data_IF_014749976966
#
_entry.id   IF_014749976966
#
_cell.length_a   1.000
_cell.length_b   1.000
_cell.length_c   1.000
_cell.angle_alpha   90.00
_cell.angle_beta   90.00
_cell.angle_gamma   90.00
#
_symmetry.space_group_name_H-M   'P 1'
#
loop_
_entity.id
_entity.type
_entity.pdbx_description
1 polymer ?
#
# COMPACT_ATOMS: atom_id res chain seq x y z
N UNK A 1 -38.84 27.67 -21.69
CA UNK A 1 -40.00 27.35 -20.54
C UNK A 1 -40.14 25.92 -21.10
N UNK A 2 -40.10 24.87 -22.08
CA UNK A 2 -40.17 23.65 -21.96
C UNK A 2 -39.02 22.78 -21.27
N UNK A 3 -37.61 23.31 -21.75
CA UNK A 3 -36.71 22.68 -21.45
C UNK A 3 -36.85 22.80 -19.22
N UNK A 4 -37.66 23.80 -18.34
CA UNK A 4 -37.20 23.43 -17.27
C UNK A 4 -39.02 22.71 -16.76
N UNK A 5 -39.75 22.29 -17.73
CA UNK A 5 -40.44 21.53 -17.00
C UNK A 5 -39.75 20.14 -17.52
N UNK A 6 -38.93 19.56 -18.24
CA UNK A 6 -38.21 18.13 -18.23
C UNK A 6 -37.31 18.07 -16.52
N UNK A 7 -37.38 18.69 -15.65
CA UNK A 7 -36.14 18.83 -14.82
C UNK A 7 -37.72 18.36 -13.26
N UNK A 8 -38.53 19.23 -13.81
CA UNK A 8 -39.89 18.66 -12.51
C UNK A 8 -40.97 17.71 -12.62
N UNK A 9 -40.35 16.86 -13.58
CA UNK A 9 -40.92 15.54 -13.44
C UNK A 9 -42.53 15.57 -13.53
N UNK A 10 -43.33 16.98 -14.58
CA UNK A 10 -44.56 16.34 -14.66
C UNK A 10 -44.92 15.67 -16.31
N UNK A 11 -45.87 15.07 -16.33
CA UNK A 11 -46.09 14.26 -17.44
C UNK A 11 -46.71 14.61 -18.72
N UNK A 12 -45.56 14.83 -19.19
CA UNK A 12 -45.65 14.91 -21.21
C UNK A 12 -46.39 14.49 -21.79
N UNK A 13 -47.26 14.83 -23.25
CA UNK A 13 -47.94 14.18 -23.96
C UNK A 13 -47.06 13.54 -24.64
N UNK A 14 -47.79 12.33 -25.58
CA UNK A 14 -46.82 11.77 -26.41
C UNK A 14 -46.35 12.48 -27.57
N UNK A 15 -46.84 13.04 -28.43
CA UNK A 15 -46.60 14.27 -28.90
C UNK A 15 -44.83 15.13 -28.67
N UNK A 16 -44.84 14.95 -26.88
CA UNK A 16 -43.49 15.78 -26.84
C UNK A 16 -42.17 14.65 -26.88
N UNK A 17 -42.82 13.19 -26.53
CA UNK A 17 -42.30 12.28 -26.30
C UNK A 17 -41.36 11.97 -27.24
N UNK A 18 -41.73 11.83 -28.31
CA UNK A 18 -41.20 11.87 -29.47
C UNK A 18 -40.13 12.95 -29.90
N UNK A 19 -40.68 13.95 -29.74
CA UNK A 19 -39.52 15.68 -30.10
C UNK A 19 -38.83 15.34 -29.24
N UNK A 20 -38.71 14.84 -27.93
CA UNK A 20 -37.34 14.50 -26.90
C UNK A 20 -36.27 13.46 -27.43
N UNK A 21 -36.78 12.36 -28.01
CA UNK A 21 -36.53 11.38 -28.34
C UNK A 21 -35.38 11.98 -29.60
N UNK A 22 -36.43 12.66 -30.62
CA UNK A 22 -35.67 13.17 -32.14
C UNK A 22 -34.06 14.05 -31.14
N UNK A 23 -34.71 14.78 -30.63
CA UNK A 23 -33.66 15.86 -30.29
C UNK A 23 -32.46 15.39 -29.12
N UNK A 24 -32.57 14.51 -28.28
CA UNK A 24 -31.91 13.18 -27.44
C UNK A 24 -30.88 12.83 -28.35
N UNK A 25 -31.20 12.10 -29.60
CA UNK A 25 -30.48 11.36 -30.72
C UNK A 25 -29.48 12.24 -31.84
N UNK A 26 -30.25 13.25 -31.94
CA UNK A 26 -29.21 14.77 -32.66
C UNK A 26 -28.44 15.23 -31.25
N UNK A 27 -28.55 15.30 -30.58
CA UNK A 27 -27.34 16.13 -29.50
C UNK A 27 -26.10 14.96 -29.34
N UNK A 28 -26.59 13.43 -28.95
CA UNK A 28 -25.66 12.80 -29.15
C UNK A 28 -24.73 12.37 -29.48
N UNK A 29 -25.05 12.77 -31.25
CA UNK A 29 -24.70 12.52 -32.30
C UNK A 29 -23.40 13.77 -32.77
N UNK A 30 -24.11 15.12 -32.18
CA UNK A 30 -23.07 16.69 -32.54
C UNK A 30 -22.28 16.74 -31.31
N UNK A 31 -22.59 16.55 -30.42
CA UNK A 31 -21.95 16.75 -28.98
C UNK A 31 -21.23 15.82 -28.59
N UNK A 32 -21.02 14.50 -28.53
CA UNK A 32 -21.30 13.13 -28.16
C UNK A 32 -21.70 12.90 -27.28
N UNK A 33 -21.34 11.96 -26.68
CA UNK A 33 -22.34 11.36 -25.27
C UNK A 33 -21.66 11.83 -24.30
N UNK A 34 -22.58 12.95 -23.68
CA UNK A 34 -22.08 13.34 -22.00
C UNK A 34 -21.81 12.50 -21.64
N UNK A 35 -20.60 12.56 -20.72
CA UNK A 35 -19.88 11.49 -19.64
C UNK A 35 -20.92 11.13 -18.45
N UNK A 36 -22.01 12.10 -18.34
CA UNK A 36 -22.78 10.79 -17.16
C UNK A 36 -23.78 10.57 -17.86
N UNK A 37 -24.77 10.12 -19.11
CA UNK A 37 -25.23 9.48 -19.55
C UNK A 37 -24.65 8.08 -19.83
N UNK A 38 -23.71 7.77 -19.79
CA UNK A 38 -22.58 6.76 -19.86
C UNK A 38 -22.70 5.99 -18.38
N UNK A 39 -22.90 6.91 -17.25
CA UNK A 39 -23.18 6.71 -16.06
C UNK A 39 -24.74 6.13 -15.69
N UNK A 40 -25.58 6.91 -15.71
CA UNK A 40 -27.13 6.05 -16.16
C UNK A 40 -27.41 4.78 -16.57
N UNK A 41 -26.45 4.11 -17.70
CA UNK A 41 -26.34 3.16 -18.15
C UNK A 41 -25.90 1.72 -17.31
N UNK A 42 -26.65 2.03 -16.17
CA UNK A 42 -26.61 0.16 -15.43
C UNK A 42 -25.50 -0.48 -15.14
N UNK A 43 -24.77 0.05 -14.49
CA UNK A 43 -23.68 -0.49 -13.53
C UNK A 43 -23.04 0.60 -12.91
N UNK A 44 -23.00 1.09 -11.93
CA UNK A 44 -22.35 1.91 -11.24
C UNK A 44 -21.01 1.41 -11.47
N UNK A 45 -20.28 2.33 -11.73
CA UNK A 45 -18.97 2.34 -12.37
C UNK A 45 -17.97 2.39 -10.56
N UNK A 46 -18.07 0.82 -10.34
CA UNK A 46 -17.28 0.79 -8.88
C UNK A 46 -16.41 1.10 -8.73
N UNK A 47 -16.01 2.10 -7.76
CA UNK A 47 -13.94 2.53 -7.81
C UNK A 47 -13.30 1.08 -7.17
N UNK A 48 -12.50 0.88 -7.74
CA UNK A 48 -11.29 -0.18 -7.43
C UNK A 48 -10.90 -0.05 -5.91
N UNK A 49 -10.88 -1.36 -5.50
CA UNK A 49 -10.52 -1.18 -3.97
C UNK A 49 -9.60 -2.23 -3.54
N UNK A 50 -8.94 -1.51 -2.72
CA UNK A 50 -7.70 -2.83 -2.32
C UNK A 50 -7.48 -2.53 -0.84
N UNK A 51 -7.96 -3.78 -0.18
CA UNK A 51 -7.73 -4.18 1.32
C UNK A 51 -6.63 -4.20 1.34
N UNK A 52 -5.56 -4.12 2.22
CA UNK A 52 -4.07 -4.22 2.81
C UNK A 52 -4.60 -5.21 4.32
N UNK A 53 -4.58 -6.13 5.03
CA UNK A 53 -4.99 -6.95 5.45
C UNK A 53 -3.63 -7.72 5.83
N UNK A 54 -3.71 -8.05 7.17
CA UNK A 54 -2.23 -8.51 8.20
C UNK A 54 -1.68 -8.37 9.42
N UNK A 55 -0.18 -8.59 9.51
CA UNK A 55 -0.08 -8.04 11.02
C UNK A 55 1.68 -7.72 10.72
N UNK A 56 2.33 -6.83 11.31
CA UNK A 56 3.73 -6.80 12.01
C UNK A 56 4.40 -8.27 12.60
N UNK A 57 5.01 -9.00 12.28
CA UNK A 57 5.06 -10.51 12.99
C UNK A 57 6.01 -10.37 13.85
N UNK A 58 7.45 -9.55 13.65
CA UNK A 58 8.14 -9.27 14.68
C UNK A 58 9.36 -8.23 13.83
N UNK A 59 10.32 -8.58 15.12
CA UNK A 59 11.79 -8.25 14.27
C UNK A 59 12.72 -8.90 14.94
N UNK A 60 13.83 -9.41 14.02
CA UNK A 60 15.31 -10.26 13.95
C UNK A 60 16.35 -9.08 13.72
N UNK A 61 17.22 -9.17 14.31
CA UNK A 61 18.55 -8.74 13.93
C UNK A 61 19.44 -7.25 14.68
N UNK A 62 18.21 -6.92 15.47
CA UNK A 62 18.36 -5.92 16.26
C UNK A 62 19.47 -5.97 16.95
N UNK A 63 20.61 -5.10 17.84
CA UNK A 63 21.10 -5.22 18.85
C UNK A 63 20.04 -4.75 20.38
N UNK A 64 19.30 -4.31 20.56
CA UNK A 64 18.56 -4.02 21.57
C UNK A 64 17.22 -4.87 22.20
N UNK A 65 17.45 -5.09 23.32
CA UNK A 65 16.37 -6.21 24.08
C UNK A 65 14.82 -5.40 23.75
N UNK A 66 14.63 -4.24 23.84
CA UNK A 66 13.57 -4.14 24.26
C UNK A 66 13.04 -2.70 23.07
N UNK A 67 12.43 -3.84 22.21
CA UNK A 67 11.89 -2.76 20.61
C UNK A 67 9.99 -3.26 20.68
N UNK A 68 10.01 -1.54 19.94
CA UNK A 68 8.46 -1.26 19.39
C UNK A 68 8.89 -0.78 18.58
N UNK A 69 7.37 -1.09 17.25
CA UNK A 69 7.28 -0.78 16.55
C UNK A 69 6.28 0.38 15.84
N UNK A 70 6.67 1.19 15.13
CA UNK A 70 5.51 2.00 14.61
C UNK A 70 5.64 2.00 13.17
N UNK A 71 3.80 1.71 12.42
CA UNK A 71 3.95 1.42 11.21
C UNK A 71 2.90 2.29 10.50
N UNK A 72 3.38 2.88 9.56
CA UNK A 72 2.33 3.54 8.44
C UNK A 72 2.20 3.49 6.81
N UNK A 73 0.98 3.16 6.17
CA UNK A 73 0.80 2.95 5.03
C UNK A 73 0.55 4.07 4.64
N UNK A 74 1.16 5.23 3.45
CA UNK A 74 1.45 5.76 2.95
C UNK A 74 1.30 5.59 1.38
N UNK A 75 0.51 6.47 1.09
CA UNK A 75 -0.51 6.65 -0.29
C UNK A 75 -0.66 8.08 -0.90
N UNK A 76 -0.68 7.97 -2.39
CA UNK A 76 -0.61 9.45 -2.53
C UNK A 76 -2.18 9.72 -2.67
N UNK A 77 -2.84 10.88 -1.57
CA UNK A 77 -3.91 11.36 -1.54
C UNK A 77 -4.48 11.94 -2.82
N UNK A 78 -4.05 12.21 -3.73
CA UNK A 78 -4.61 12.69 -4.79
C UNK A 78 -5.65 11.12 -5.38
N UNK A 79 -4.91 10.23 -5.33
CA UNK A 79 -5.36 9.18 -6.39
C UNK A 79 -6.05 7.95 -4.95
N UNK A 80 -5.51 8.14 -3.88
CA UNK A 80 -6.51 6.90 -2.96
C UNK A 80 -6.77 7.82 -2.13
N UNK A 81 -8.20 6.96 -1.71
CA UNK A 81 -9.02 7.77 -0.86
C UNK A 81 -8.93 6.66 0.59
N UNK A 82 -9.03 6.43 1.54
CA UNK A 82 -9.01 5.51 2.54
C UNK A 82 -10.57 5.48 3.07
N UNK A 83 -10.50 4.69 2.86
CA UNK A 83 -12.28 4.03 2.91
C UNK A 83 -12.53 3.84 4.60
N UNK A 84 -11.73 2.57 4.77
CA UNK A 84 -11.78 2.28 6.19
C UNK A 84 -10.67 1.70 6.94
N UNK A 85 -10.38 1.36 8.24
CA UNK A 85 -9.13 0.79 8.51
C UNK A 85 -8.19 1.75 9.40
N UNK A 86 -7.04 1.82 9.80
CA UNK A 86 -6.01 2.62 10.15
C UNK A 86 -4.89 2.54 9.67
N UNK A 87 -4.49 3.67 8.96
CA UNK A 87 -2.97 3.86 7.89
C UNK A 87 -2.13 4.17 8.85
N UNK A 88 -2.06 4.00 10.20
CA UNK A 88 -0.90 4.28 11.22
C UNK A 88 -1.29 3.31 12.66
N UNK A 89 -0.11 2.66 13.29
CA UNK A 89 -0.49 2.06 14.15
C UNK A 89 0.84 1.96 15.30
N UNK A 90 0.97 1.61 16.42
CA UNK A 90 1.98 1.29 17.18
C UNK A 90 1.59 -0.29 18.02
N UNK A 91 2.68 -0.55 18.10
CA UNK A 91 2.78 -2.33 18.63
C UNK A 91 3.01 -1.94 20.04
N UNK A 92 3.14 -2.91 21.22
CA UNK A 92 3.65 -3.10 22.31
C UNK A 92 5.16 -3.03 22.40
N UNK A 93 5.21 -2.53 23.78
CA UNK A 93 6.98 -3.01 23.66
C UNK A 93 7.26 -4.35 24.31
N UNK A 94 8.43 -5.19 23.42
CA UNK A 94 8.53 -6.43 23.64
C UNK A 94 9.71 -6.35 24.15
N UNK A 95 10.18 -7.06 25.15
CA UNK A 95 11.48 -7.29 25.73
C UNK A 95 11.86 -9.14 25.14
N UNK A 96 12.72 -9.22 24.18
CA UNK A 96 13.50 -9.84 23.84
C UNK A 96 14.05 -11.01 24.51
N UNK A 97 14.51 -9.88 26.00
CA UNK A 97 15.69 -11.08 26.56
C UNK A 97 16.31 -12.36 26.25
N UNK A 98 16.24 -13.51 25.83
CA UNK A 98 17.44 -14.04 25.35
C UNK A 98 17.01 -14.70 24.21
N UNK A 99 15.62 -14.59 23.65
CA UNK A 99 15.74 -14.07 21.87
C UNK A 99 15.62 -13.67 20.66
N UNK A 100 16.42 -13.96 19.86
CA UNK A 100 16.93 -12.97 18.92
C UNK A 100 15.74 -12.47 18.08
N UNK A 101 14.51 -12.70 18.47
CA UNK A 101 13.34 -12.00 17.81
C UNK A 101 12.08 -11.72 18.77
N UNK A 102 12.16 -10.46 18.25
CA UNK A 102 10.99 -10.06 19.08
C UNK A 102 9.37 -10.11 18.37
N UNK A 103 8.73 -10.84 18.95
CA UNK A 103 7.49 -10.80 18.34
C UNK A 103 5.89 -10.01 18.63
N UNK A 104 5.72 -9.43 17.93
CA UNK A 104 4.55 -8.25 18.25
C UNK A 104 3.44 -8.87 17.74
N UNK A 105 3.21 -9.28 16.57
CA UNK A 105 1.95 -10.10 16.30
C UNK A 105 0.70 -8.82 15.60
N UNK A 106 1.49 -7.60 15.86
CA UNK A 106 0.49 -6.35 15.89
C UNK A 106 -0.46 -6.27 14.20
N UNK A 107 -1.63 -6.30 14.69
CA UNK A 107 -2.62 -6.50 13.78
C UNK A 107 -2.14 -4.97 12.73
N UNK A 108 -2.36 -5.23 11.03
CA UNK A 108 -2.67 -3.86 10.01
C UNK A 108 -4.27 -4.64 8.77
N UNK A 109 -4.92 -3.60 8.97
CA UNK A 109 -5.99 -3.35 8.18
C UNK A 109 -6.43 -2.09 7.44
N UNK A 110 -6.09 -2.07 6.40
CA UNK A 110 -6.36 -0.91 5.92
C UNK A 110 -7.44 -0.83 4.76
N UNK A 111 -8.41 -0.45 3.87
CA UNK A 111 -9.35 -0.14 3.12
C UNK A 111 -9.06 1.38 2.51
N UNK A 112 -8.38 1.08 1.09
CA UNK A 112 -8.52 2.33 0.11
C UNK A 112 -9.15 1.79 -1.07
N UNK A 113 -10.01 3.06 -1.50
CA UNK A 113 -10.29 3.37 -3.04
C UNK A 113 -9.67 3.56 -3.88
N UNK A 114 -9.29 3.60 -5.17
CA UNK A 114 -7.93 4.06 -5.79
C UNK A 114 -8.71 4.21 -6.98
N UNK A 115 -8.55 5.54 -7.35
CA UNK A 115 -8.83 6.45 -9.15
C UNK A 115 -7.98 5.83 -10.17
N UNK A 116 -6.50 5.65 -9.91
CA UNK A 116 -5.78 5.26 -10.40
C UNK A 116 -4.83 4.55 -9.92
N UNK A 117 -3.78 3.71 -10.42
CA UNK A 117 -2.42 3.02 -10.23
C UNK A 117 -1.21 4.08 -9.38
N UNK A 118 -1.06 4.81 -9.74
CA UNK A 118 -0.09 6.30 -9.64
C UNK A 118 -0.36 6.10 -8.00
N UNK A 119 1.00 6.33 -7.52
CA UNK A 119 0.53 6.38 -5.65
C UNK A 119 0.48 5.45 -4.88
N UNK A 120 0.90 4.13 -6.08
CA UNK A 120 0.67 3.00 -4.97
C UNK A 120 1.16 2.83 -3.60
N UNK A 121 0.13 2.07 -2.70
CA UNK A 121 0.64 2.27 -1.24
C UNK A 121 1.95 1.52 -0.78
N UNK A 122 2.62 2.18 -0.10
CA UNK A 122 3.77 1.88 0.90
C UNK A 122 4.26 1.81 2.41
N UNK A 123 4.38 0.48 2.78
CA UNK A 123 4.56 0.57 4.36
C UNK A 123 5.67 0.98 4.65
N UNK A 124 5.69 2.15 5.38
CA UNK A 124 6.33 2.56 6.21
C UNK A 124 6.73 2.16 7.57
N UNK A 125 7.53 1.84 8.05
CA UNK A 125 8.14 0.93 9.64
C UNK A 125 8.70 2.23 10.67
N UNK A 126 8.82 2.26 11.62
CA UNK A 126 9.94 2.66 12.80
C UNK A 126 10.05 1.84 13.88
N UNK A 127 11.10 1.49 14.02
CA UNK A 127 11.98 0.97 15.13
C UNK A 127 12.55 1.67 16.01
N UNK A 128 11.54 1.28 17.26
CA UNK A 128 11.78 2.01 18.69
C UNK A 128 12.63 1.04 19.30
N UNK A 129 13.47 1.88 20.51
CA UNK A 129 14.13 0.91 21.65
C UNK A 129 13.52 1.47 22.63
N UNK A 130 13.72 0.89 24.15
CA UNK A 130 13.32 1.20 25.02
C UNK A 130 14.46 1.39 26.09
N UNK A 131 15.15 2.18 26.88
CA UNK A 131 15.83 2.11 27.72
C UNK A 131 15.78 1.73 29.24
N UNK A 132 16.11 1.18 29.99
CA UNK A 132 15.63 0.40 31.18
C UNK A 132 15.13 1.87 32.10
N UNK A 133 15.16 3.25 31.49
CA UNK A 133 14.90 4.05 32.15
C UNK A 133 13.29 4.59 31.49
N UNK A 134 12.52 3.58 30.34
CA UNK A 134 11.21 3.50 29.93
C UNK A 134 11.58 4.87 28.36
N UNK A 135 12.78 5.75 28.76
CA UNK A 135 12.64 6.31 27.26
C UNK A 135 13.05 5.65 25.66
N UNK A 136 11.78 6.35 24.92
CA UNK A 136 12.03 5.75 23.77
C UNK A 136 13.24 6.58 23.00
N UNK A 137 14.12 5.79 22.18
CA UNK A 137 14.88 6.20 21.00
C UNK A 137 14.51 5.25 19.46
N UNK A 138 14.77 6.44 18.80
CA UNK A 138 14.81 5.18 17.34
C UNK A 138 15.83 4.22 17.11
N UNK A 139 15.97 3.15 17.00
CA UNK A 139 16.39 2.33 16.26
C UNK A 139 16.96 2.49 14.85
N UNK A 140 15.72 2.48 14.01
CA UNK A 140 15.79 2.58 12.72
C UNK A 140 14.53 3.22 12.13
N UNK A 141 14.58 3.25 10.49
CA UNK A 141 13.50 3.35 9.75
C UNK A 141 13.40 2.42 8.46
N UNK A 142 12.56 1.84 8.22
CA UNK A 142 12.45 0.64 6.71
C UNK A 142 10.96 1.64 6.12
N UNK A 143 10.91 1.13 4.81
CA UNK A 143 10.16 1.49 4.43
C UNK A 143 9.92 0.10 2.91
N UNK A 144 8.86 0.05 2.37
CA UNK A 144 8.48 -1.13 1.55
C UNK A 144 7.07 -1.03 0.40
N UNK A 145 7.44 -1.16 -0.55
CA UNK A 145 5.88 -1.46 -1.48
C UNK A 145 5.17 -2.10 -1.33
N UNK A 146 3.93 -1.96 -0.75
CA UNK A 146 3.28 -2.77 -0.97
C UNK A 146 3.13 -3.75 -2.17
N UNK A 147 2.52 -5.46 -1.80
CA UNK A 147 3.05 -6.06 -3.28
C UNK A 147 1.39 -5.95 -3.97
N UNK A 148 1.41 -5.77 -5.37
CA UNK A 148 0.25 -5.50 -5.87
C UNK A 148 -0.22 -6.90 -6.52
N UNK A 149 0.56 -8.41 -6.66
CA UNK A 149 -0.60 -9.37 -6.39
C UNK A 149 -1.58 -9.39 -5.36
N UNK A 150 -2.56 -9.98 -5.65
CA UNK A 150 -3.67 -10.31 -4.38
C UNK A 150 -3.03 -11.45 -4.01
N UNK A 151 -3.34 -12.15 -2.93
CA UNK A 151 -2.83 -12.93 -1.98
C UNK A 151 -2.34 -12.75 -0.57
N UNK A 152 -1.36 -13.86 -0.38
CA UNK A 152 -0.80 -14.17 1.26
C UNK A 152 0.60 -13.45 0.78
N UNK A 153 1.22 -12.38 1.69
CA UNK A 153 2.75 -12.23 1.42
C UNK A 153 3.74 -12.14 2.47
N UNK A 154 4.83 -12.43 2.37
CA UNK A 154 5.43 -12.54 3.60
C UNK A 154 6.87 -11.16 3.01
N UNK A 155 6.82 -10.39 4.15
CA UNK A 155 7.83 -9.15 3.70
C UNK A 155 8.53 -8.75 4.34
N UNK A 156 9.98 -8.57 4.07
CA UNK A 156 11.29 -8.65 5.23
C UNK A 156 11.40 -6.95 4.64
N UNK A 157 11.31 -6.05 5.79
CA UNK A 157 11.49 -4.66 5.66
C UNK A 157 12.54 -4.45 6.36
N UNK A 158 13.73 -4.48 5.47
CA UNK A 158 15.69 -3.77 6.04
C UNK A 158 15.44 -2.73 6.12
N UNK A 159 16.00 -2.37 7.92
CA UNK A 159 16.19 -1.18 8.33
C UNK A 159 17.31 -0.49 8.38
N UNK A 160 16.97 0.85 8.12
CA UNK A 160 18.23 1.58 7.90
C UNK A 160 18.41 2.45 9.07
N UNK A 161 19.69 3.37 9.57
CA UNK A 161 19.14 4.61 10.91
C UNK A 161 20.49 5.62 9.94
N UNK A 162 20.43 7.21 9.78
CA UNK A 162 21.26 7.78 9.20
C UNK A 162 22.40 8.06 10.69
N UNK A 163 23.71 7.83 10.36
CA UNK A 163 24.80 8.34 11.14
C UNK A 163 24.84 9.60 11.38
N UNK A 164 24.64 9.90 12.46
CA UNK A 164 25.09 11.41 12.78
C UNK A 164 26.62 11.49 12.39
N UNK A 165 26.88 12.93 12.66
CA UNK A 165 28.17 13.84 12.54
C UNK A 165 29.18 12.98 13.86
N UNK A 166 30.38 12.80 13.58
CA UNK A 166 31.38 12.17 15.06
C UNK A 166 30.66 13.41 15.92
N UNK A 167 30.18 14.22 16.22
CA UNK A 167 29.55 15.62 17.16
C UNK A 167 28.79 14.94 17.46
N UNK A 168 27.70 14.52 17.12
CA UNK A 168 26.42 14.28 17.02
C UNK A 168 26.16 12.64 17.81
N UNK A 169 27.37 12.05 17.67
CA UNK A 169 27.45 10.76 18.19
C UNK A 169 28.32 10.76 19.54
N UNK A 170 28.87 11.84 19.98
CA UNK A 170 29.71 12.15 20.85
C UNK A 170 28.45 12.61 21.80
N UNK A 171 27.72 13.83 21.10
CA UNK A 171 26.92 14.48 21.63
C UNK A 171 25.75 13.42 22.56
N UNK A 172 24.85 12.61 21.10
CA UNK A 172 24.07 11.57 21.75
C UNK A 172 24.31 11.11 23.01
N UNK A 173 25.59 10.60 22.50
CA UNK A 173 26.46 9.69 23.69
C UNK A 173 26.58 10.07 25.03
N UNK A 174 26.66 11.51 25.06
CA UNK A 174 26.86 12.41 25.68
C UNK A 174 25.83 12.81 27.03
N UNK A 175 24.78 13.31 26.15
CA UNK A 175 23.80 13.81 26.55
C UNK A 175 22.20 12.87 25.94
N UNK A 176 22.20 11.65 25.77
CA UNK A 176 21.19 10.77 25.46
C UNK A 176 20.48 11.79 24.36
N UNK A 177 20.36 11.17 22.99
CA UNK A 177 19.32 12.19 22.00
C UNK A 177 20.04 11.81 21.13
N UNK A 178 20.14 10.68 19.93
CA UNK A 178 20.34 9.93 18.56
C UNK A 178 19.25 11.61 17.39
N UNK A 179 20.15 11.57 16.61
CA UNK A 179 19.19 12.60 15.56
C UNK A 179 17.93 11.95 15.25
N UNK A 180 17.25 12.29 15.52
CA UNK A 180 15.57 12.10 14.69
C UNK A 180 15.28 12.74 13.61
N UNK A 181 14.97 12.11 13.03
CA UNK A 181 14.43 12.75 10.93
C UNK A 181 12.96 13.32 11.60
N UNK A 182 13.25 14.58 11.42
CA UNK A 182 12.19 15.87 12.01
C UNK A 182 10.99 15.56 10.34
N UNK A 183 11.18 14.82 9.16
CA UNK A 183 9.93 14.51 8.12
C UNK A 183 9.97 12.70 8.18
N UNK A 184 9.63 12.33 8.48
CA UNK A 184 9.11 10.66 8.62
C UNK A 184 9.10 10.33 6.81
N UNK A 185 8.68 11.40 6.22
CA UNK A 185 7.99 11.32 4.65
C UNK A 185 9.71 11.16 3.84
N UNK A 186 10.62 11.39 4.42
CA UNK A 186 11.93 11.26 3.69
C UNK A 186 12.25 9.67 3.51
N UNK A 187 11.65 8.56 4.40
CA UNK A 187 11.92 7.52 4.69
C UNK A 187 10.93 6.87 3.47
N UNK A 188 10.25 7.34 3.03
CA UNK A 188 9.86 6.72 1.87
C UNK A 188 9.97 7.53 0.13
N UNK A 189 10.10 9.12 0.31
CA UNK A 189 11.43 9.95 -0.78
C UNK A 189 12.73 8.98 -0.62
N UNK A 190 12.73 8.16 -2.10
CA UNK A 190 14.24 7.37 -2.58
C UNK A 190 15.47 8.55 -2.47
N UNK A 191 14.78 9.71 -2.97
CA UNK A 191 16.29 11.24 -3.21
C UNK A 191 16.93 11.25 -2.65
N UNK A 192 16.21 11.81 -1.25
CA UNK A 192 16.64 12.18 0.17
C UNK A 192 17.59 11.36 0.39
N UNK A 193 18.03 10.31 0.45
CA UNK A 193 18.38 9.27 0.88
C UNK A 193 20.10 9.36 0.40
N UNK A 194 20.37 10.05 -0.50
CA UNK A 194 21.58 9.23 -1.22
C UNK A 194 22.67 10.47 -0.77
N UNK A 195 22.09 11.22 0.35
CA UNK A 195 23.47 12.10 0.77
C UNK A 195 23.25 11.38 2.74
N UNK A 196 22.76 10.71 2.96
CA UNK A 196 22.87 10.20 4.38
C UNK A 196 23.85 9.05 4.39
N UNK A 197 24.82 9.38 5.06
CA UNK A 197 25.89 8.04 5.48
C UNK A 197 24.98 6.80 6.40
N UNK A 198 24.57 5.96 6.10
CA UNK A 198 23.33 5.02 6.68
C UNK A 198 23.57 3.41 7.05
N UNK A 199 23.49 3.53 8.16
CA UNK A 199 23.87 1.89 8.96
C UNK A 199 22.35 1.31 8.75
N UNK A 200 22.62 -0.29 8.15
CA UNK A 200 21.38 -1.14 8.81
C UNK A 200 21.42 -1.73 10.18
N UNK A 201 20.72 -1.97 10.55
CA UNK A 201 20.23 -1.87 12.30
C UNK A 201 19.25 -3.48 12.18
N UNK A 202 18.35 -4.27 11.62
CA UNK A 202 18.12 -5.31 11.87
C UNK A 202 16.74 -5.08 10.52
N UNK A 203 15.88 -6.08 10.82
CA UNK A 203 14.92 -6.87 9.55
C UNK A 203 13.27 -6.67 10.80
N UNK A 204 12.41 -6.09 9.95
CA UNK A 204 11.37 -6.52 10.29
C UNK A 204 10.66 -7.14 9.86
N UNK A 205 9.48 -8.06 10.17
CA UNK A 205 9.26 -9.33 9.19
C UNK A 205 7.35 -8.97 9.44
N UNK A 206 7.11 -8.53 8.12
CA UNK A 206 5.20 -8.30 8.17
C UNK A 206 4.95 -9.35 7.18
N UNK A 207 3.75 -9.31 7.77
CA UNK A 207 2.80 -10.63 6.44
C UNK A 207 1.40 -9.79 6.01
N UNK A 208 1.28 -9.74 5.01
CA UNK A 208 0.36 -9.12 4.29
C UNK A 208 -0.37 -9.62 3.45
N UNK A 209 -1.67 -9.90 3.83
CA UNK A 209 -2.94 -10.39 2.51
C UNK A 209 -3.19 -8.95 1.67
N UNK A 210 -3.36 -9.16 0.37
CA UNK A 210 -4.16 -8.48 -0.21
C UNK A 210 -5.00 -8.70 -0.81
N UNK A 211 -6.59 -8.01 -0.93
CA UNK A 211 -7.75 -8.35 -1.50
C UNK A 211 -7.79 -7.02 -2.22
N UNK A 212 -8.14 -7.37 -3.73
CA UNK A 212 -8.03 -6.68 -4.62
C UNK A 212 -9.55 -6.96 -5.48
N UNK A 213 -10.56 -5.79 -5.82
CA UNK A 213 -11.70 -5.71 -6.09
C UNK A 213 -12.48 -4.30 -7.01
N UNK A 214 -12.83 -4.96 -8.31
CA UNK A 214 -13.01 -4.00 -9.05
C UNK A 214 -11.93 -3.34 -10.22
N UNK A 215 -10.84 -4.40 -10.27
CA UNK A 215 -9.35 -4.02 -11.21
C UNK A 215 -9.96 -4.92 -12.78
N UNK A 216 -10.61 -5.86 -12.55
CA UNK A 216 -11.22 -6.39 -13.49
C UNK A 216 -12.02 -5.48 -14.92
N UNK A 217 -12.68 -4.32 -14.51
CA UNK A 217 -13.58 -3.61 -14.96
C UNK A 217 -12.82 -2.77 -15.22
N UNK A 218 -11.43 -2.54 -15.12
CA UNK A 218 -10.29 -1.46 -15.90
C UNK A 218 -9.29 -1.81 -16.66
N UNK A 219 -9.42 -3.18 -16.96
CA UNK A 219 -8.51 -3.73 -17.80
C UNK A 219 -6.80 -4.30 -16.88
N UNK A 220 -6.65 -3.87 -15.62
CA UNK A 220 -5.77 -4.07 -14.81
C UNK A 220 -5.60 -5.80 -14.63
N UNK A 221 -4.71 -6.25 -15.06
CA UNK A 221 -4.24 -7.74 -14.53
C UNK A 221 -3.26 -7.93 -13.72
N UNK A 222 -3.16 -8.23 -12.17
CA UNK A 222 -1.66 -8.45 -11.55
C UNK A 222 -1.54 -9.83 -11.83
N UNK A 223 -0.40 -9.95 -11.89
CA UNK A 223 0.68 -11.30 -12.24
C UNK A 223 0.28 -12.00 -10.87
N UNK A 224 -0.70 -12.97 -10.91
CA UNK A 224 -1.38 -14.13 -9.69
C UNK A 224 -0.35 -15.20 -9.60
N UNK A 225 0.38 -15.63 -8.99
CA UNK A 225 1.81 -16.86 -8.90
C UNK A 225 0.56 -17.95 -9.17
N UNK A 226 -0.50 -18.28 -10.09
CA UNK A 226 -1.05 -19.51 -10.14
C UNK A 226 -0.57 -20.23 -11.72
N UNK A 227 0.23 -21.04 -10.84
CA UNK A 227 0.98 -22.01 -12.70
C UNK A 227 2.20 -22.37 -12.56
N UNK A 228 2.41 -23.22 -11.24
CA UNK A 228 3.44 -24.30 -10.78
C UNK A 228 2.90 -25.39 -10.48
N UNK A 229 1.87 -26.28 -11.24
CA UNK A 229 1.32 -27.22 -11.41
C UNK A 229 1.35 -27.69 -12.30
N UNK A 230 1.86 -29.16 -13.19
CA UNK A 230 1.40 -29.53 -14.38
C UNK A 230 2.35 -29.36 -15.47
N UNK A 231 3.23 -29.99 -16.19
CA UNK A 231 3.16 -31.37 -16.28
C UNK A 231 4.46 -31.89 -16.59
N UNK A 232 5.65 -33.04 -15.77
CA UNK A 232 6.51 -33.67 -16.70
C UNK A 232 5.85 -35.30 -16.92
N UNK A 233 5.55 -34.92 -18.35
CA UNK A 233 5.51 -36.62 -18.60
C UNK A 233 5.65 -36.30 -20.23
N UNK A 234 6.90 -36.65 -21.29
CA UNK A 234 6.79 -38.08 -21.88
C UNK A 234 7.98 -38.12 -22.53
N UNK A 235 8.17 -39.72 -22.37
CA UNK A 235 9.42 -40.45 -23.12
C UNK A 235 9.50 -39.98 -24.48
N UNK A 236 10.92 -40.36 -24.42
CA UNK A 236 11.67 -41.61 -25.21
C UNK A 236 11.84 -41.43 -26.93
N UNK A 237 13.14 -41.41 -27.23
CA UNK A 237 13.99 -41.71 -28.23
C UNK A 237 14.83 -41.48 -28.62
N UNK A 238 15.96 -41.95 -28.80
CA UNK A 238 17.37 -43.06 -28.93
C UNK A 238 17.74 -43.07 -29.78
N UNK A 239 18.99 -43.24 -29.90
CA UNK A 239 20.19 -43.36 -30.75
C UNK A 239 21.41 -42.63 -30.21
N UNK A 240 22.36 -43.61 -29.89
CA UNK A 240 23.25 -44.74 -30.99
C UNK A 240 24.48 -44.04 -30.95
N UNK A 241 25.46 -44.47 -30.82
CA UNK A 241 27.14 -43.73 -31.13
C UNK A 241 27.94 -43.93 -30.72
N UNK A 242 28.48 -45.49 -30.31
CA UNK A 242 30.00 -45.59 -30.08
C UNK A 242 31.00 -45.12 -30.90
N UNK A 243 32.19 -44.85 -29.56
CA UNK A 243 33.32 -45.34 -30.43
C UNK A 243 34.81 -43.98 -29.58
#
# INVERSE_FOLDING_TARGET
YELLALVRGDSLSRRCRDAAAFLSTYLVSVLGTPCWLAEAAGGAAQMPEVHILGQVVGASEFPQTRLLCRWRVVADTSHWDLVTGENEGQTHVVDKEEEEFAAWSHPIDVHYSCSSIEGWPQLAVEVWQQDEHGRNEISGYGSVRVPTAPGVHHVDVMTWRPEGSFVERLSAAMLGGHPQLKDTDIVTESVDRVELSTETRGVVHVELQLLVKGFDVKAVEFAGLDGAAGAGDSDGAGAGGAC
#
